data_IF_479209560247
#
_entry.id   IF_479209560247
#
_cell.length_a   1.000
_cell.length_b   1.000
_cell.length_c   1.000
_cell.angle_alpha   90.00
_cell.angle_beta   90.00
_cell.angle_gamma   90.00
#
_symmetry.space_group_name_H-M   'P 1'
#
loop_
_entity.id
_entity.type
_entity.pdbx_description
1 polymer ?
#
# COMPACT_ATOMS: atom_id res chain seq x y z
N UNK A 1 -16.12 7.71 12.49
CA UNK A 1 -14.90 8.48 13.28
C UNK A 1 -13.42 8.42 12.04
N UNK A 2 -12.97 9.76 11.98
CA UNK A 2 -11.90 9.18 11.04
C UNK A 2 -10.75 8.99 11.64
N UNK A 3 -9.88 8.35 10.95
CA UNK A 3 -8.43 8.07 11.53
C UNK A 3 -7.63 8.80 11.89
N UNK A 4 -6.39 8.58 13.09
CA UNK A 4 -5.65 9.38 13.55
C UNK A 4 -5.10 10.18 12.19
N UNK A 5 -5.26 11.54 11.90
CA UNK A 5 -3.85 12.43 10.93
C UNK A 5 -2.72 12.04 11.04
N UNK A 6 -2.00 11.68 10.25
CA UNK A 6 -0.72 11.87 10.01
C UNK A 6 0.13 12.81 9.64
N UNK A 7 0.83 13.63 9.62
CA UNK A 7 1.59 14.85 9.17
C UNK A 7 2.65 14.73 8.76
N UNK A 8 2.54 15.32 7.26
CA UNK A 8 3.63 14.57 6.27
C UNK A 8 4.86 15.43 6.24
N UNK A 9 5.00 16.18 7.01
CA UNK A 9 6.57 17.47 7.26
C UNK A 9 6.97 16.76 9.22
N UNK A 10 6.84 16.32 9.58
CA UNK A 10 7.13 15.86 11.03
C UNK A 10 7.86 14.58 11.16
N UNK A 11 8.72 14.48 10.57
CA UNK A 11 10.16 13.46 10.66
C UNK A 11 10.63 12.96 11.97
N UNK A 12 10.82 11.97 12.70
CA UNK A 12 11.61 11.65 14.49
C UNK A 12 13.32 11.75 13.23
N UNK A 13 14.15 12.75 14.14
CA UNK A 13 15.16 13.24 13.60
C UNK A 13 16.22 11.93 13.59
N UNK A 14 17.33 11.76 12.51
CA UNK A 14 18.16 11.15 13.40
C UNK A 14 18.97 10.78 14.24
N UNK A 15 19.13 12.41 14.87
CA UNK A 15 19.90 12.62 15.81
C UNK A 15 19.26 12.01 17.10
N UNK A 16 18.22 11.52 17.08
CA UNK A 16 17.21 10.83 18.08
C UNK A 16 17.28 9.55 18.04
N UNK A 17 17.22 9.25 16.65
CA UNK A 17 17.57 7.71 16.27
C UNK A 17 18.85 7.30 16.96
N UNK A 18 20.11 7.70 16.71
CA UNK A 18 21.47 7.64 16.89
C UNK A 18 21.85 7.82 18.78
N UNK A 19 20.80 8.54 19.53
CA UNK A 19 20.62 8.47 21.21
C UNK A 19 20.22 7.40 21.53
N UNK A 20 19.99 5.95 20.71
CA UNK A 20 19.29 4.57 21.71
C UNK A 20 18.27 4.56 21.12
N UNK A 21 17.83 3.54 20.66
CA UNK A 21 16.26 3.48 20.62
C UNK A 21 16.00 1.52 20.71
N UNK A 22 15.07 1.53 21.51
CA UNK A 22 14.77 -0.30 21.44
C UNK A 22 13.27 -0.24 21.04
N UNK A 23 12.91 -1.42 20.34
CA UNK A 23 11.74 -2.04 19.18
C UNK A 23 11.20 -3.06 19.41
N UNK A 24 10.55 -2.97 19.46
CA UNK A 24 9.16 -4.56 19.34
C UNK A 24 8.36 -4.67 17.99
N UNK A 25 8.39 -6.06 17.51
CA UNK A 25 7.39 -6.25 16.78
C UNK A 25 6.19 -7.19 17.19
N UNK A 26 5.21 -6.39 17.00
CA UNK A 26 3.82 -7.32 18.08
C UNK A 26 2.54 -7.65 16.75
N UNK A 27 2.65 -8.84 17.71
CA UNK A 27 1.44 -9.90 16.91
C UNK A 27 0.18 -10.29 17.86
N UNK A 28 -0.80 -10.39 17.39
CA UNK A 28 -2.11 -11.02 18.43
C UNK A 28 -2.04 -11.85 17.95
N UNK A 29 -1.88 -13.09 18.82
CA UNK A 29 -2.53 -14.60 18.25
C UNK A 29 -2.76 -15.60 19.90
N UNK A 30 -3.87 -15.58 19.87
CA UNK A 30 -4.26 -16.55 20.66
C UNK A 30 -4.03 -18.07 20.62
N UNK A 31 -3.36 -18.35 21.61
CA UNK A 31 -2.27 -19.81 21.71
C UNK A 31 -2.86 -20.72 22.72
N UNK A 32 -3.51 -22.24 22.40
CA UNK A 32 -3.78 -22.91 23.44
C UNK A 32 -2.78 -23.94 23.09
N UNK A 33 -2.56 -25.03 24.50
CA UNK A 33 -1.95 -26.27 24.05
C UNK A 33 -2.49 -26.94 24.90
N UNK A 34 -3.17 -28.34 23.96
CA UNK A 34 -3.91 -29.33 24.78
C UNK A 34 -2.46 -30.30 25.46
N UNK A 35 -3.80 -31.16 26.34
CA UNK A 35 -2.98 -32.17 27.56
C UNK A 35 -1.55 -32.77 26.64
N UNK A 36 -2.12 -33.43 25.34
CA UNK A 36 -0.95 -34.19 24.51
C UNK A 36 0.21 -33.54 23.90
N UNK A 37 0.24 -32.19 24.10
CA UNK A 37 1.24 -31.07 23.65
C UNK A 37 1.32 -30.46 22.41
N UNK A 38 0.03 -31.05 21.59
CA UNK A 38 -0.48 -30.13 20.52
C UNK A 38 -0.80 -28.84 20.62
N UNK A 39 -0.08 -27.76 19.80
CA UNK A 39 -0.39 -26.29 19.84
C UNK A 39 -1.52 -25.92 18.41
N UNK A 40 -2.69 -25.26 19.09
CA UNK A 40 -3.76 -24.38 18.05
C UNK A 40 -3.21 -22.84 18.17
N UNK A 41 -3.26 -22.41 17.22
CA UNK A 41 -3.14 -20.54 16.95
C UNK A 41 -4.44 -20.46 16.66
N UNK A 42 -5.23 -19.13 16.91
CA UNK A 42 -5.99 -18.50 16.04
C UNK A 42 -5.17 -17.19 16.60
N UNK A 43 -5.41 -16.81 14.91
CA UNK A 43 -4.43 -15.22 14.31
C UNK A 43 -5.71 -14.03 14.31
N UNK A 44 -5.57 -13.42 15.48
CA UNK A 44 -6.34 -12.37 15.93
C UNK A 44 -6.12 -11.02 15.14
N UNK A 45 -5.04 -11.00 14.76
CA UNK A 45 -4.26 -9.75 13.80
C UNK A 45 -3.09 -10.31 12.96
N UNK A 46 -3.95 -10.17 11.66
CA UNK A 46 -2.99 -10.71 10.75
C UNK A 46 -1.83 -9.62 9.98
N UNK A 47 -1.99 -8.53 10.82
CA UNK A 47 -0.37 -7.65 10.70
C UNK A 47 0.35 -7.36 11.89
N UNK A 48 2.11 -7.24 11.27
CA UNK A 48 2.45 -6.97 12.78
C UNK A 48 2.31 -5.34 12.43
N UNK A 49 2.29 -4.76 13.88
CA UNK A 49 2.37 -3.88 14.38
C UNK A 49 4.06 -3.34 15.43
N UNK A 50 4.64 -2.23 15.40
CA UNK A 50 5.80 -2.09 15.48
C UNK A 50 5.67 -1.33 17.10
N UNK A 51 6.49 -1.37 17.93
CA UNK A 51 6.54 -0.18 18.52
C UNK A 51 8.03 0.42 19.17
N UNK A 52 8.45 1.41 19.80
CA UNK A 52 9.81 1.94 19.86
C UNK A 52 9.84 2.68 20.91
N UNK A 53 10.71 2.61 21.80
CA UNK A 53 10.92 3.47 22.94
C UNK A 53 12.29 3.84 22.58
N UNK A 54 12.26 5.81 22.40
CA UNK A 54 13.05 6.17 22.11
C UNK A 54 13.44 7.21 23.34
N UNK A 55 15.24 7.53 23.79
CA UNK A 55 16.30 8.48 24.21
C UNK A 55 16.03 6.72 25.35
N UNK A 56 16.33 5.63 24.91
CA UNK A 56 17.15 4.47 26.14
C UNK A 56 18.68 5.27 26.51
N UNK A 57 19.24 5.75 25.41
CA UNK A 57 20.42 6.28 26.11
C UNK A 57 20.40 7.95 26.63
N UNK A 58 20.90 8.26 27.34
CA UNK A 58 21.11 10.17 27.67
C UNK A 58 21.33 11.16 26.23
N UNK A 59 20.52 11.93 25.99
CA UNK A 59 20.59 12.50 24.77
C UNK A 59 21.52 13.44 24.79
N UNK A 60 21.75 14.37 24.09
CA UNK A 60 22.03 15.96 23.64
C UNK A 60 20.69 16.73 23.74
N UNK A 61 21.14 17.76 24.60
CA UNK A 61 19.46 19.07 24.95
C UNK A 61 19.33 18.95 23.92
N UNK A 62 20.39 19.26 22.61
CA UNK A 62 19.27 19.67 21.11
C UNK A 62 18.56 18.23 20.71
N UNK A 63 18.99 17.02 20.80
CA UNK A 63 18.33 15.99 20.50
C UNK A 63 16.89 16.14 21.49
N UNK A 64 17.26 16.73 22.46
CA UNK A 64 16.04 16.57 23.53
C UNK A 64 14.86 17.43 22.96
N UNK A 65 15.53 18.58 22.80
CA UNK A 65 14.57 19.87 22.10
C UNK A 65 13.68 18.95 20.97
N UNK A 66 14.73 18.34 20.00
CA UNK A 66 13.84 18.07 18.34
C UNK A 66 12.93 17.12 19.13
N UNK A 67 12.88 16.16 19.97
CA UNK A 67 11.81 15.09 20.21
C UNK A 67 10.24 16.41 21.19
N UNK A 68 10.91 17.18 21.97
CA UNK A 68 9.87 17.90 22.56
C UNK A 68 9.15 18.98 21.18
N UNK A 69 9.86 19.54 20.22
CA UNK A 69 9.26 20.17 19.22
C UNK A 69 8.25 18.90 18.57
N UNK A 70 8.54 18.03 18.00
CA UNK A 70 7.54 17.28 17.67
C UNK A 70 6.53 16.71 18.68
N UNK A 71 6.95 16.50 19.96
CA UNK A 71 5.74 16.24 20.81
C UNK A 71 4.32 17.25 21.09
N UNK A 72 5.23 18.12 21.02
CA UNK A 72 4.34 19.88 20.74
C UNK A 72 3.50 19.46 19.25
N UNK A 73 3.90 19.81 18.62
CA UNK A 73 3.25 19.81 16.54
C UNK A 73 2.55 18.70 16.62
N UNK A 74 2.69 16.99 17.26
CA UNK A 74 2.01 16.63 17.13
C UNK A 74 0.93 16.30 18.54
N UNK A 75 0.27 17.42 19.06
CA UNK A 75 -0.43 17.48 20.29
C UNK A 75 -0.31 16.38 20.91
N UNK A 76 1.17 16.07 21.58
CA UNK A 76 0.97 14.76 22.49
C UNK A 76 0.84 13.27 21.98
N UNK A 77 0.53 13.01 20.57
CA UNK A 77 0.47 11.61 20.13
C UNK A 77 -1.17 11.83 19.49
N UNK A 78 -1.73 13.15 20.00
CA UNK A 78 -2.96 13.23 18.49
C UNK A 78 -2.71 13.67 17.30
N UNK A 79 -2.04 13.88 16.46
CA UNK A 79 -1.49 13.63 15.39
C UNK A 79 -0.76 12.64 15.27
N UNK A 80 -0.17 11.65 13.74
CA UNK A 80 0.47 10.78 13.80
C UNK A 80 1.53 11.73 12.75
N UNK A 81 3.24 10.99 13.64
CA UNK A 81 4.23 11.64 12.93
C UNK A 81 5.41 10.21 12.08
N UNK A 82 6.44 10.94 10.98
CA UNK A 82 7.00 9.62 10.35
C UNK A 82 8.23 9.34 11.18
N UNK A 83 8.40 8.05 11.18
CA UNK A 83 9.70 7.48 11.29
C UNK A 83 10.38 6.56 10.50
N UNK A 84 11.63 6.60 10.56
CA UNK A 84 12.62 6.16 9.48
C UNK A 84 13.25 4.35 10.66
N UNK A 85 12.01 3.91 10.21
CA UNK A 85 12.45 2.83 11.01
C UNK A 85 14.12 2.32 10.96
N UNK A 86 15.29 1.99 11.78
CA UNK A 86 16.93 1.46 11.56
C UNK A 86 16.90 0.27 11.08
N UNK A 87 15.82 -0.29 11.59
CA UNK A 87 16.11 -1.94 11.34
C UNK A 87 14.87 -1.87 9.25
N UNK A 88 14.67 -1.33 9.40
CA UNK A 88 13.22 -1.63 7.96
C UNK A 88 13.08 -0.11 7.86
N UNK A 89 13.49 0.29 6.38
CA UNK A 89 13.28 1.58 5.61
C UNK A 89 13.68 1.60 4.07
N UNK A 90 13.95 0.58 4.16
CA UNK A 90 14.43 0.27 2.42
C UNK A 90 14.00 -0.71 1.42
N UNK A 91 13.34 -0.31 0.23
CA UNK A 91 13.01 -1.57 -0.47
C UNK A 91 13.40 -1.80 -1.83
N UNK A 92 14.29 -2.67 -1.69
CA UNK A 92 14.44 -3.24 -3.07
C UNK A 92 14.01 -3.49 -4.18
N UNK A 93 14.04 -3.41 -5.26
CA UNK A 93 12.98 -3.69 -6.16
C UNK A 93 12.97 -5.45 -6.53
N UNK A 94 13.65 -6.07 -5.42
CA UNK A 94 13.43 -7.77 -5.28
C UNK A 94 12.36 -7.95 -4.39
N UNK A 95 12.06 -6.84 -3.21
CA UNK A 95 11.19 -6.78 -2.06
C UNK A 95 10.26 -6.14 -2.45
N UNK A 96 10.12 -5.01 -3.35
CA UNK A 96 8.85 -4.29 -3.68
C UNK A 96 8.02 -4.66 -4.71
N UNK A 97 6.28 -5.08 -4.84
CA UNK A 97 5.71 -5.39 -5.12
C UNK A 97 4.87 -4.52 -5.48
N UNK A 98 3.40 -4.04 -6.43
CA UNK A 98 2.44 -3.42 -6.09
C UNK A 98 1.47 -4.94 -6.05
N UNK A 99 0.12 -4.39 -5.56
CA UNK A 99 -1.37 -4.88 -5.40
C UNK A 99 -1.72 -4.17 -5.95
N UNK A 100 -2.94 -4.68 -6.58
CA UNK A 100 -4.49 -3.66 -7.33
C UNK A 100 -4.90 -3.54 -5.72
N UNK A 101 -6.21 -2.50 -6.20
CA UNK A 101 -6.83 -2.12 -5.51
C UNK A 101 -8.39 -1.65 -6.67
N UNK A 102 -9.51 -2.24 -5.66
CA UNK A 102 -10.23 -2.29 -6.74
C UNK A 102 -11.46 -1.61 -5.60
N UNK A 103 -12.86 -1.39 -5.79
CA UNK A 103 -13.51 -0.89 -5.01
C UNK A 103 -13.17 -0.94 -3.47
N UNK A 104 -12.13 -0.14 -3.10
CA UNK A 104 -11.94 -0.24 -1.69
C UNK A 104 -11.05 -1.14 -0.89
N UNK A 105 -10.98 -2.14 -2.06
CA UNK A 105 -9.95 -3.12 -1.20
C UNK A 105 -9.00 -3.57 -2.03
N UNK A 106 -8.20 -4.76 -1.60
CA UNK A 106 -6.76 -5.53 -1.96
C UNK A 106 -7.74 -6.57 -3.09
N UNK A 107 -6.84 -6.38 -4.21
CA UNK A 107 -7.68 -6.87 -5.81
C UNK A 107 -5.97 -7.69 -6.05
N UNK A 108 -6.58 -8.87 -6.14
CA UNK A 108 -5.61 -9.89 -7.27
C UNK A 108 -3.93 -10.42 -6.98
N UNK A 109 -3.22 -10.28 -7.53
CA UNK A 109 -1.91 -11.09 -6.92
C UNK A 109 -0.97 -9.90 -7.09
N UNK A 110 -0.31 -10.17 -5.44
CA UNK A 110 0.60 -9.25 -5.65
C UNK A 110 1.85 -9.33 -6.11
N UNK A 111 2.34 -8.32 -6.66
CA UNK A 111 3.87 -7.86 -7.46
C UNK A 111 3.44 -8.13 -9.40
N UNK A 112 2.04 -8.78 -9.40
CA UNK A 112 1.77 -8.70 -10.98
C UNK A 112 0.26 -7.77 -11.41
N UNK A 113 0.35 -7.22 -12.73
CA UNK A 113 -1.20 -6.52 -13.39
C UNK A 113 -2.23 -7.83 -12.69
N UNK A 114 -3.36 -6.55 -12.07
CA UNK A 114 -4.35 -7.15 -12.06
C UNK A 114 -5.50 -6.42 -13.12
N UNK A 115 -5.53 -5.97 -13.75
CA UNK A 115 -6.00 -5.49 -14.95
C UNK A 115 -6.58 -3.91 -14.49
N UNK A 116 -6.27 -3.47 -13.07
CA UNK A 116 -7.35 -2.15 -12.66
C UNK A 116 -6.06 -0.97 -12.64
N UNK A 117 -6.45 0.37 -12.30
CA UNK A 117 -5.67 1.31 -12.28
C UNK A 117 -4.87 1.24 -11.32
N UNK A 118 -5.79 1.27 -10.08
CA UNK A 118 -4.85 1.54 -8.70
C UNK A 118 -4.02 0.50 -7.81
N UNK A 119 -3.37 0.77 -7.65
CA UNK A 119 -2.19 -0.49 -6.67
C UNK A 119 -1.40 0.36 -5.15
N UNK A 120 -1.78 -0.24 -4.54
CA UNK A 120 -1.15 -0.36 -3.38
C UNK A 120 0.75 -0.18 -3.18
N UNK A 121 1.41 0.27 -2.84
CA UNK A 121 2.94 -0.44 -2.70
C UNK A 121 2.99 -1.23 -1.37
N UNK A 122 3.58 -2.59 -1.75
CA UNK A 122 4.32 -3.67 -0.62
C UNK A 122 5.48 -3.54 -0.44
N UNK A 123 5.56 -4.16 0.29
CA UNK A 123 7.42 -4.87 0.65
C UNK A 123 6.91 -6.48 0.90
N UNK A 124 8.10 -7.18 0.42
CA UNK A 124 7.64 -8.73 0.24
C UNK A 124 9.15 -9.10 1.09
N UNK A 125 8.76 -9.46 2.79
CA UNK A 125 9.70 -9.89 2.94
C UNK A 125 9.43 -11.62 3.39
N UNK A 126 10.99 -12.64 2.97
CA UNK A 126 10.82 -13.57 2.80
C UNK A 126 11.66 -14.13 3.73
N UNK A 127 11.10 -15.24 4.00
CA UNK A 127 11.55 -15.97 5.53
C UNK A 127 13.01 -16.90 4.66
N UNK A 128 14.54 -16.65 5.11
CA UNK A 128 15.73 -17.33 4.68
C UNK A 128 15.89 -18.68 4.63
N UNK A 129 15.88 -18.92 2.97
CA UNK A 129 16.09 -20.32 2.34
C UNK A 129 14.55 -20.91 1.98
N UNK A 130 13.27 -19.99 2.16
CA UNK A 130 12.03 -20.32 1.97
C UNK A 130 11.54 -19.58 0.72
N UNK A 131 10.69 -19.92 -0.09
CA UNK A 131 10.12 -19.15 -0.95
C UNK A 131 8.72 -18.82 -0.44
N UNK A 132 8.29 -18.90 0.91
CA UNK A 132 6.81 -18.50 1.43
C UNK A 132 7.23 -16.73 1.52
N UNK A 133 6.35 -16.00 1.12
CA UNK A 133 6.29 -14.19 1.20
C UNK A 133 5.26 -14.15 2.09
N UNK A 134 5.32 -12.96 2.54
CA UNK A 134 4.41 -11.99 3.52
C UNK A 134 4.52 -10.28 2.82
N UNK A 135 3.21 -10.00 2.33
CA UNK A 135 3.54 -8.72 1.76
C UNK A 135 2.89 -8.16 2.68
N UNK A 136 3.43 -7.16 3.37
CA UNK A 136 2.97 -5.52 4.39
C UNK A 136 2.80 -4.57 3.14
N UNK A 137 1.54 -3.84 2.82
CA UNK A 137 1.24 -2.02 2.68
C UNK A 137 2.49 -1.67 3.44
N UNK A 138 2.70 -0.37 2.61
CA UNK A 138 3.54 0.88 3.14
C UNK A 138 2.80 2.23 2.28
N UNK A 139 2.26 2.66 2.87
CA UNK A 139 1.63 4.15 2.34
C UNK A 139 2.65 5.41 2.42
N UNK A 140 3.72 5.20 3.34
CA UNK A 140 4.54 6.63 3.13
C UNK A 140 5.66 6.33 2.31
N UNK A 141 5.90 6.36 1.26
CA UNK A 141 7.48 6.24 0.55
C UNK A 141 8.07 7.96 1.00
N UNK A 142 9.35 7.71 1.07
CA UNK A 142 10.19 8.82 1.24
C UNK A 142 10.94 8.95 -0.23
N UNK A 143 9.84 10.05 -0.96
CA UNK A 143 10.41 10.35 -2.24
C UNK A 143 9.73 9.42 -2.91
N UNK A 144 9.84 10.01 -4.55
CA UNK A 144 9.48 9.34 -5.63
C UNK A 144 9.82 8.13 -5.57
N UNK A 145 8.68 6.74 -5.46
CA UNK A 145 8.83 5.68 -5.26
C UNK A 145 9.91 5.55 -7.21
N UNK A 146 10.88 4.00 -7.39
CA UNK A 146 10.99 3.94 -8.66
C UNK A 146 10.00 2.66 -8.89
N UNK A 147 9.03 3.12 -10.22
CA UNK A 147 8.14 1.98 -10.35
C UNK A 147 8.72 0.91 -11.49
N UNK A 148 8.63 -0.43 -12.15
CA UNK A 148 8.83 -1.42 -13.13
C UNK A 148 7.85 -1.95 -13.55
N UNK A 149 7.66 -2.29 -14.56
CA UNK A 149 6.87 -2.97 -15.16
C UNK A 149 7.38 -3.54 -16.19
N UNK A 150 7.45 -5.09 -15.89
CA UNK A 150 7.99 -5.72 -16.88
C UNK A 150 9.43 -6.14 -16.81
N UNK A 151 10.08 -5.16 -15.55
CA UNK A 151 11.25 -5.24 -15.85
C UNK A 151 12.01 -3.55 -16.23
N UNK A 152 11.12 -3.00 -17.06
CA UNK A 152 10.88 -1.36 -17.40
C UNK A 152 10.61 -0.30 -16.31
N UNK A 153 11.34 0.78 -16.68
CA UNK A 153 11.18 1.80 -15.59
C UNK A 153 9.58 2.45 -16.18
N UNK A 154 8.59 3.09 -15.12
CA UNK A 154 8.00 3.32 -15.79
C UNK A 154 7.44 4.62 -15.00
N UNK A 155 7.26 5.54 -16.24
CA UNK A 155 7.28 7.10 -16.22
C UNK A 155 6.30 7.82 -15.35
N UNK A 156 6.29 8.68 -14.44
CA UNK A 156 5.19 9.30 -14.08
C UNK A 156 4.98 10.48 -14.63
N UNK A 157 3.66 10.30 -15.14
CA UNK A 157 3.05 11.69 -15.66
C UNK A 157 1.82 10.69 -16.46
N UNK A 158 0.90 11.71 -17.72
CA UNK A 158 -0.13 11.33 -17.49
C UNK A 158 -0.18 10.56 -19.45
N UNK A 159 1.07 10.35 -19.80
CA UNK A 159 0.04 9.38 -21.30
C UNK A 159 -0.18 8.22 -21.23
N UNK A 160 -0.02 7.32 -21.74
CA UNK A 160 -0.95 5.82 -22.12
C UNK A 160 0.45 5.24 -21.63
N UNK A 161 0.46 4.32 -20.04
CA UNK A 161 1.41 3.41 -19.92
C UNK A 161 1.98 3.83 -18.38
N UNK A 162 2.14 5.53 -18.61
CA UNK A 162 2.75 6.14 -17.41
C UNK A 162 1.72 5.97 -16.13
N UNK A 163 2.15 5.90 -14.85
CA UNK A 163 1.44 6.54 -13.67
C UNK A 163 1.65 7.70 -13.12
N UNK A 164 0.55 7.60 -12.41
CA UNK A 164 0.84 8.85 -11.14
C UNK A 164 0.65 8.75 -9.69
N UNK A 165 0.79 8.94 -8.81
CA UNK A 165 0.83 9.00 -7.30
C UNK A 165 -0.24 9.49 -6.56
N UNK A 166 -1.04 8.95 -5.70
CA UNK A 166 -1.60 10.13 -4.73
C UNK A 166 -0.83 10.65 -4.19
N UNK A 167 -1.33 12.05 -2.92
CA UNK A 167 -1.48 12.38 -1.52
C UNK A 167 -1.39 10.87 -1.04
N UNK A 168 -0.32 11.22 -0.22
CA UNK A 168 -0.74 9.93 1.13
C UNK A 168 -2.22 9.64 1.79
N UNK A 169 -2.36 8.11 2.05
CA UNK A 169 -1.54 7.16 1.85
C UNK A 169 -0.96 7.14 0.27
N UNK A 170 -0.01 7.13 -0.13
CA UNK A 170 0.36 7.12 -2.22
C UNK A 170 -0.23 5.04 -2.43
N UNK A 171 -0.71 5.66 -3.08
CA UNK A 171 -1.22 4.68 -4.37
C UNK A 171 -0.39 5.31 -5.57
N UNK A 172 -0.42 3.90 -6.35
CA UNK A 172 -0.12 4.31 -7.83
C UNK A 172 -0.38 4.06 -8.47
N UNK A 173 -1.34 5.12 -9.59
CA UNK A 173 -2.49 4.60 -10.50
C UNK A 173 -1.68 4.91 -11.92
N UNK A 174 -2.03 4.16 -12.40
CA UNK A 174 -1.84 3.81 -14.14
C UNK A 174 -2.61 4.54 -14.92
N UNK A 175 -1.92 4.99 -16.02
CA UNK A 175 -2.96 5.84 -16.88
C UNK A 175 -3.04 4.39 -17.94
N UNK A 176 -3.93 4.21 -18.67
CA UNK A 176 -4.59 2.65 -19.46
C UNK A 176 -3.71 2.97 -20.19
N UNK A 177 -2.99 1.77 -20.87
CA UNK A 177 -2.18 1.54 -22.03
C UNK A 177 -3.04 1.77 -23.08
N UNK A 178 -3.95 1.69 -23.41
CA UNK A 178 -5.11 1.74 -24.59
C UNK A 178 -6.42 1.67 -23.91
N UNK A 179 -7.36 2.52 -24.85
CA UNK A 179 -9.12 2.62 -24.54
C UNK A 179 -9.64 2.53 -25.73
N UNK A 180 -10.81 1.95 -25.71
CA UNK A 180 -11.47 2.11 -27.02
C UNK A 180 -13.48 2.26 -26.56
N UNK A 181 -14.13 2.75 -26.94
CA UNK A 181 -15.28 2.51 -26.96
C UNK A 181 -16.08 1.70 -27.08
N UNK A 182 -17.37 1.57 -25.98
CA UNK A 182 -17.96 0.26 -26.08
C UNK A 182 -19.27 0.11 -26.95
N UNK A 183 -19.16 -0.28 -27.87
CA UNK A 183 -20.10 -0.39 -28.85
C UNK A 183 -21.59 -1.34 -28.81
N UNK A 184 -21.55 -2.32 -28.04
CA UNK A 184 -22.46 -3.09 -27.56
C UNK A 184 -22.43 -4.18 -26.56
N UNK A 185 -22.82 -4.38 -25.14
CA UNK A 185 -23.02 -5.45 -24.33
C UNK A 185 -23.78 -6.32 -24.44
N UNK A 186 -24.15 -7.64 -24.72
CA UNK A 186 -24.85 -8.75 -24.04
C UNK A 186 -24.81 -9.53 -23.01
N UNK A 187 -25.81 -9.10 -22.06
CA UNK A 187 -25.86 -9.93 -20.93
C UNK A 187 -26.04 -11.23 -21.10
N UNK A 188 -25.67 -12.04 -20.11
CA UNK A 188 -25.84 -13.84 -20.24
C UNK A 188 -25.09 -14.06 -18.69
N UNK A 189 -24.86 -15.70 -18.65
CA UNK A 189 -24.11 -16.04 -17.58
C UNK A 189 -22.51 -15.99 -17.55
N UNK A 190 -22.49 -15.69 -19.05
CA UNK A 190 -20.77 -14.70 -19.32
C UNK A 190 -21.69 -13.08 -19.84
N UNK A 191 -20.79 -12.13 -20.01
CA UNK A 191 -20.78 -11.08 -20.48
C UNK A 191 -20.22 -10.93 -21.59
N UNK A 192 -20.65 -10.71 -22.88
CA UNK A 192 -20.10 -10.29 -23.83
C UNK A 192 -19.68 -8.38 -24.06
N UNK A 193 -18.95 -8.00 -24.45
CA UNK A 193 -18.60 -6.64 -25.10
C UNK A 193 -17.68 -6.47 -25.99
N UNK A 194 -18.56 -5.61 -26.86
CA UNK A 194 -17.93 -5.19 -28.43
C UNK A 194 -16.94 -3.92 -27.76
N UNK A 195 -15.95 -3.89 -28.26
CA UNK A 195 -15.69 -2.51 -28.17
C UNK A 195 -15.32 -2.16 -29.86
N UNK A 196 -15.13 -0.57 -30.59
CA UNK A 196 -15.34 -0.41 -31.08
C UNK A 196 -13.72 -0.65 -32.20
N UNK A 197 -13.11 -0.65 -31.43
CA UNK A 197 -11.84 -1.72 -32.06
C UNK A 197 -10.85 -2.56 -31.30
N UNK A 198 -10.70 -3.58 -31.57
CA UNK A 198 -9.46 -3.92 -30.82
C UNK A 198 -8.90 -3.67 -29.86
N UNK A 199 -8.20 -3.67 -28.51
CA UNK A 199 -7.59 -3.34 -27.83
C UNK A 199 -6.01 -4.08 -27.43
N UNK A 200 -4.73 -3.50 -28.08
CA UNK A 200 -3.67 -4.21 -28.63
C UNK A 200 -3.17 -5.03 -27.61
N UNK A 201 -2.78 -6.43 -27.79
CA UNK A 201 -2.32 -7.70 -26.73
C UNK A 201 -2.70 -7.80 -25.35
N UNK A 202 -4.45 -7.42 -25.55
CA UNK A 202 -5.08 -8.11 -24.80
C UNK A 202 -5.54 -9.24 -25.06
N UNK A 203 -5.32 -10.82 -24.15
CA UNK A 203 -5.38 -11.96 -24.18
C UNK A 203 -6.20 -12.65 -23.64
N UNK A 204 -6.55 -14.13 -24.15
CA UNK A 204 -7.87 -14.85 -22.95
C UNK A 204 -6.57 -14.90 -21.74
N UNK A 205 -7.28 -15.32 -20.35
CA UNK A 205 -6.97 -14.74 -19.30
C UNK A 205 -6.41 -13.50 -18.69
N UNK A 206 -6.46 -12.44 -19.96
CA UNK A 206 -6.22 -11.51 -19.58
C UNK A 206 -6.98 -10.46 -18.55
N UNK A 207 -7.02 -9.13 -18.81
CA UNK A 207 -8.12 -8.57 -18.02
C UNK A 207 -8.32 -6.99 -18.66
N UNK A 208 -9.91 -7.10 -18.50
CA UNK A 208 -10.64 -6.08 -18.92
C UNK A 208 -11.20 -4.53 -18.33
N UNK A 209 -10.56 -4.00 -18.32
CA UNK A 209 -11.44 -2.39 -17.46
C UNK A 209 -12.49 -1.82 -18.32
N UNK A 210 -13.26 -1.87 -17.67
CA UNK A 210 -14.68 -1.16 -17.63
C UNK A 210 -15.26 0.10 -17.37
N UNK A 211 -15.71 0.76 -17.75
CA UNK A 211 -15.96 2.42 -17.22
C UNK A 211 -16.99 3.28 -18.18
N UNK A 212 -17.90 3.92 -17.14
CA UNK A 212 -18.94 4.88 -17.90
C UNK A 212 -20.10 4.30 -18.63
N UNK A 213 -20.31 2.81 -18.91
CA UNK A 213 -21.59 2.13 -19.06
C UNK A 213 -22.67 2.83 -18.28
N UNK A 214 -23.48 2.34 -19.04
CA UNK A 214 -24.95 2.77 -18.42
C UNK A 214 -26.20 1.97 -18.23
N UNK A 215 -27.32 2.26 -17.88
CA UNK A 215 -28.55 1.64 -17.33
C UNK A 215 -28.28 1.32 -15.62
N UNK A 216 -29.83 0.12 -15.26
CA UNK A 216 -29.49 0.23 -13.59
C UNK A 216 -28.58 -0.42 -13.35
N UNK A 217 -27.91 -1.46 -14.30
CA UNK A 217 -26.94 -2.03 -13.23
C UNK A 217 -25.66 -2.00 -13.67
N UNK A 218 -25.08 -1.04 -14.55
CA UNK A 218 -23.52 -1.09 -14.68
C UNK A 218 -22.73 -0.67 -13.89
N UNK A 219 -23.09 -1.13 -12.87
CA UNK A 219 -22.37 -1.08 -11.29
C UNK A 219 -21.80 -1.85 -11.12
N UNK A 220 -22.09 -3.63 -11.78
CA UNK A 220 -21.70 -4.63 -11.88
C UNK A 220 -20.30 -4.83 -12.75
N UNK A 221 -20.07 -3.69 -13.50
CA UNK A 221 -19.09 -3.73 -14.14
C UNK A 221 -18.19 -2.68 -14.44
N UNK A 222 -18.50 -1.47 -14.47
CA UNK A 222 -18.15 0.38 -14.11
C UNK A 222 -17.18 0.11 -12.47
N UNK A 223 -15.97 0.51 -12.98
CA UNK A 223 -14.78 0.52 -11.62
C UNK A 223 -14.59 -1.00 -11.66
N UNK A 224 -14.57 -1.96 -12.65
CA UNK A 224 -14.20 -3.10 -11.72
C UNK A 224 -13.09 -3.63 -13.26
N UNK A 225 -12.37 -4.96 -13.04
CA UNK A 225 -11.82 -5.27 -13.59
C UNK A 225 -11.94 -7.28 -14.20
N UNK A 226 -12.17 -7.29 -15.27
CA UNK A 226 -13.12 -8.35 -15.63
C UNK A 226 -12.25 -9.55 -16.39
N UNK A 227 -11.84 -11.01 -15.97
CA UNK A 227 -11.23 -11.71 -16.70
C UNK A 227 -11.74 -12.07 -17.55
N UNK A 228 -10.87 -12.15 -19.19
CA UNK A 228 -11.57 -12.12 -20.46
C UNK A 228 -11.35 -13.87 -20.91
N UNK A 229 -12.60 -14.65 -21.05
CA UNK A 229 -12.54 -15.93 -21.75
C UNK A 229 -12.04 -16.20 -22.91
N UNK A 230 -12.53 -15.54 -23.59
CA UNK A 230 -12.56 -15.44 -25.12
C UNK A 230 -12.39 -14.68 -25.61
N UNK A 231 -11.95 -14.22 -26.77
CA UNK A 231 -11.72 -13.25 -27.68
C UNK A 231 -12.46 -13.61 -29.11
N UNK A 232 -13.55 -12.77 -29.92
CA UNK A 232 -14.06 -13.08 -30.88
C UNK A 232 -14.27 -11.81 -32.32
N UNK A 233 -14.52 -12.27 -32.82
CA UNK A 233 -15.22 -11.23 -33.93
C UNK A 233 -14.18 -11.12 -34.77
N UNK A 234 -14.63 -10.94 -36.30
CA UNK A 234 -13.83 -10.76 -37.63
C UNK A 234 -12.27 -9.14 -37.16
N UNK A 235 -12.36 -9.04 -36.37
CA UNK A 235 -11.60 -7.83 -35.92
C UNK A 235 -11.16 -7.97 -34.50
N UNK A 236 -11.57 -9.02 -33.91
CA UNK A 236 -11.13 -9.46 -32.33
C UNK A 236 -11.26 -8.32 -31.42
N UNK A 237 -12.45 -7.82 -31.15
CA UNK A 237 -13.16 -6.88 -30.55
C UNK A 237 -13.79 -7.45 -29.92
N UNK A 238 -14.29 -8.35 -29.79
CA UNK A 238 -15.66 -8.81 -29.10
C UNK A 238 -15.22 -9.64 -28.04
N UNK A 239 -14.97 -9.34 -26.41
CA UNK A 239 -14.50 -10.10 -25.24
C UNK A 239 -16.03 -10.70 -24.69
N UNK A 240 -15.72 -11.63 -24.66
CA UNK A 240 -16.63 -12.24 -23.81
C UNK A 240 -15.17 -12.77 -22.04
N UNK A 241 -16.68 -12.15 -20.96
CA UNK A 241 -16.05 -11.60 -19.41
C UNK A 241 -16.50 -12.81 -19.14
N UNK A 242 -15.51 -13.25 -17.87
CA UNK A 242 -16.14 -14.30 -16.56
C UNK A 242 -17.55 -13.71 -15.74
N UNK A 243 -17.82 -12.61 -15.83
CA UNK A 243 -18.89 -12.02 -14.88
C UNK A 243 -20.49 -12.32 -15.18
N UNK A 244 -21.10 -13.07 -14.54
CA UNK A 244 -22.37 -13.37 -14.66
C UNK A 244 -23.37 -11.45 -14.66
N UNK A 245 -23.92 -11.33 -15.80
CA UNK A 245 -24.96 -10.79 -15.91
C UNK A 245 -26.34 -11.07 -16.52
N UNK A 246 -26.67 -12.15 -15.99
CA UNK A 246 -27.81 -12.79 -16.64
C UNK A 246 -29.65 -12.25 -16.27
N UNK A 247 -29.99 -11.28 -16.80
CA UNK A 247 -31.47 -11.04 -16.52
C UNK A 247 -31.17 -9.50 -15.87
N UNK A 248 -29.82 -8.73 -16.12
CA UNK A 248 -29.60 -7.57 -15.70
C UNK A 248 -29.73 -6.54 -17.31
N UNK A 249 -30.03 -5.28 -17.14
CA UNK A 249 -30.36 -4.36 -17.99
C UNK A 249 -28.73 -3.38 -17.56
N UNK A 250 -28.07 -3.36 -19.01
CA UNK A 250 -26.32 -2.79 -19.33
C UNK A 250 -26.70 -1.96 -20.33
N UNK A 251 -26.59 -1.01 -20.63
CA UNK A 251 -26.45 -0.08 -22.02
C UNK A 251 -25.10 0.16 -22.40
N UNK A 252 -24.96 -0.15 -23.61
CA UNK A 252 -23.42 0.14 -24.60
C UNK A 252 -23.25 1.51 -23.89
N UNK A 253 -22.21 2.02 -23.24
CA UNK A 253 -21.69 3.28 -23.42
C UNK A 253 -20.33 3.34 -23.07
N UNK A 254 -19.41 4.40 -23.05
CA UNK A 254 -18.13 4.29 -22.02
C UNK A 254 -17.58 4.12 -22.54
N UNK A 255 -16.11 3.18 -22.03
CA UNK A 255 -15.02 2.51 -22.44
C UNK A 255 -14.73 1.33 -21.98
N UNK A 256 -13.62 0.20 -22.72
CA UNK A 256 -13.02 -0.15 -22.11
C UNK A 256 -11.61 0.17 -21.97
N UNK A 257 -10.90 -0.39 -21.21
CA UNK A 257 -9.28 0.08 -21.00
C UNK A 257 -8.58 -0.85 -20.56
N UNK A 258 -7.35 -1.37 -20.93
CA UNK A 258 -6.30 -2.16 -20.73
C UNK A 258 -5.27 -1.08 -19.89
N UNK A 259 -4.98 -2.41 -18.65
CA UNK A 259 -4.31 -1.53 -17.91
C UNK A 259 -3.68 -2.82 -17.65
N UNK A 260 -2.52 -2.62 -16.84
CA UNK A 260 -0.91 -4.18 -16.62
C UNK A 260 -1.78 -5.51 -15.88
N UNK A 261 -1.69 -6.04 -17.47
CA UNK A 261 -1.96 -7.80 -17.07
C UNK A 261 -0.99 -8.37 -16.48
N UNK A 262 -2.02 -9.62 -15.81
CA UNK A 262 -1.76 -10.57 -14.85
C UNK A 262 -0.02 -11.39 -15.27
N UNK A 263 0.20 -11.19 -16.58
CA UNK A 263 1.77 -11.50 -16.92
C UNK A 263 2.91 -10.64 -17.09
N UNK A 264 2.31 -9.25 -16.05
CA UNK A 264 3.52 -8.45 -16.01
C UNK A 264 3.72 -8.17 -14.87
N UNK A 265 5.45 -8.32 -14.49
CA UNK A 265 5.42 -7.77 -13.05
C UNK A 265 5.75 -6.75 -12.63
N UNK A 266 5.33 -6.43 -11.31
CA UNK A 266 4.85 -5.17 -11.05
C UNK A 266 5.75 -4.61 -9.60
N UNK A 267 6.96 -3.99 -9.79
CA UNK A 267 7.90 -3.80 -8.78
C UNK A 267 8.16 -2.05 -8.67
N UNK A 268 8.76 -2.30 -6.85
CA UNK A 268 8.77 -0.90 -6.87
C UNK A 268 10.28 -1.03 -6.03
N UNK A 269 10.99 -0.15 -6.16
CA UNK A 269 11.75 0.28 -4.79
C UNK A 269 12.01 1.89 -4.50
N UNK A 270 12.95 1.75 -3.25
CA UNK A 270 12.96 3.33 -2.87
C UNK A 270 13.24 2.82 -0.58
N UNK A 271 12.89 3.98 -0.07
CA UNK A 271 13.17 4.21 1.22
C UNK A 271 11.54 4.26 1.62
N UNK A 272 11.23 4.20 2.82
CA UNK A 272 9.71 4.24 3.51
C UNK A 272 9.89 5.76 4.46
N UNK A 273 8.94 5.64 5.26
CA UNK A 273 8.57 5.92 6.30
C UNK A 273 7.38 5.21 7.10
N UNK A 274 8.10 4.97 8.33
CA UNK A 274 6.41 4.40 9.14
C UNK A 274 5.52 5.12 10.53
N UNK A 275 4.35 5.65 9.88
CA UNK A 275 3.64 5.93 10.56
C UNK A 275 2.90 5.83 11.91
N UNK A 276 3.88 6.66 12.62
CA UNK A 276 3.94 6.17 14.40
C UNK A 276 3.31 7.60 15.01
N UNK A 277 2.54 7.22 16.26
CA UNK A 277 2.17 8.47 17.38
C UNK A 277 2.47 8.03 18.88
N UNK A 278 2.87 9.38 19.31
CA UNK A 278 3.12 9.17 20.78
C UNK A 278 1.94 8.09 21.82
N UNK A 279 2.27 7.44 22.28
CA UNK A 279 1.18 6.18 23.16
C UNK A 279 0.59 7.03 24.28
N UNK A 280 1.46 8.06 24.59
CA UNK A 280 1.08 8.66 26.09
C UNK A 280 1.06 10.04 26.00
N UNK A 281 -0.16 11.06 26.75
CA UNK A 281 0.34 12.14 27.08
C UNK A 281 1.14 13.14 27.84
N UNK A 282 1.96 12.22 28.47
CA UNK A 282 3.07 12.80 29.28
C UNK A 282 4.24 12.37 28.18
N UNK A 283 4.97 13.02 28.60
CA UNK A 283 6.59 12.98 27.87
C UNK A 283 7.65 13.58 29.65
N UNK A 284 8.12 12.19 30.38
CA UNK A 284 8.95 12.97 31.74
C UNK A 284 10.11 12.73 30.91
N UNK A 285 10.99 13.48 31.39
CA UNK A 285 12.87 13.83 31.33
C UNK A 285 13.29 14.06 32.76
N UNK A 286 14.48 13.66 32.57
CA UNK A 286 15.40 13.52 33.75
C UNK A 286 17.17 14.15 33.30
N UNK A 287 17.68 14.88 33.67
CA UNK A 287 18.67 15.19 33.83
C UNK A 287 20.05 14.40 34.07
N UNK A 288 20.89 13.55 33.16
CA UNK A 288 21.23 12.58 33.09
C UNK A 288 23.05 12.59 34.07
N UNK A 289 23.28 14.09 33.26
CA UNK A 289 24.34 14.85 33.47
C UNK A 289 24.05 15.94 33.66
N UNK A 290 24.72 16.93 34.34
CA UNK A 290 24.52 18.54 34.27
C UNK A 290 25.91 19.05 33.87
N UNK A 291 25.81 20.21 33.18
CA UNK A 291 27.60 20.80 33.05
C UNK A 291 26.86 22.08 32.24
N UNK A 292 27.74 22.82 31.43
CA UNK A 292 27.14 23.40 30.21
C UNK A 292 26.12 23.11 29.53
N UNK A 293 25.45 24.03 28.48
CA UNK A 293 24.22 23.43 28.07
C UNK A 293 24.42 22.50 26.93
N UNK A 294 25.69 22.38 26.06
CA UNK A 294 26.40 21.49 25.38
C UNK A 294 27.33 20.03 25.82
N UNK A 295 27.60 20.25 27.37
CA UNK A 295 27.67 18.59 27.84
C UNK A 295 26.67 18.39 28.40
N UNK A 296 25.81 18.98 28.93
CA UNK A 296 24.22 18.09 29.31
C UNK A 296 23.84 16.62 28.63
N UNK A 297 23.69 15.88 29.17
CA UNK A 297 22.94 14.49 28.80
C UNK A 297 21.45 14.63 29.44
N UNK A 298 20.80 14.63 28.82
CA UNK A 298 19.09 14.44 29.12
C UNK A 298 18.57 13.02 29.01
N UNK A 299 17.95 12.24 30.02
CA UNK A 299 17.29 10.88 29.45
C UNK A 299 16.08 11.36 29.11
N UNK A 300 15.05 10.54 28.16
CA UNK A 300 14.18 10.67 28.16
C UNK A 300 12.89 8.97 28.33
N UNK A 301 13.13 8.43 29.30
CA UNK A 301 12.97 7.02 29.25
C UNK A 301 11.30 6.25 29.04
N UNK A 302 10.23 7.15 29.07
CA UNK A 302 9.30 6.98 29.04
C UNK A 302 8.76 7.63 27.55
N UNK A 303 9.34 7.62 26.77
CA UNK A 303 8.71 8.00 25.20
C UNK A 303 8.69 6.83 24.12
N UNK A 304 7.64 6.00 24.65
CA UNK A 304 7.06 5.25 23.21
C UNK A 304 6.17 5.88 21.86
N UNK A 305 6.60 5.67 21.12
CA UNK A 305 6.26 5.77 19.64
C UNK A 305 5.61 4.39 18.87
N UNK A 306 4.12 3.96 19.20
CA UNK A 306 3.57 3.23 18.51
C UNK A 306 3.30 3.31 16.81
N UNK A 307 3.48 2.48 15.91
CA UNK A 307 2.65 2.54 14.40
C UNK A 307 1.67 2.34 14.55
N UNK A 308 0.69 3.19 13.83
CA UNK A 308 -0.38 3.62 13.50
C UNK A 308 -0.84 2.84 11.82
N UNK A 309 -1.62 2.34 11.78
CA UNK A 309 -2.60 2.35 10.40
C UNK A 309 -2.86 3.60 10.14
N UNK A 310 -2.64 3.95 8.61
CA UNK A 310 -3.74 5.13 7.63
C UNK A 310 -5.24 4.35 7.47
N UNK A 311 -6.06 4.51 7.17
CA UNK A 311 -7.25 4.62 7.05
C UNK A 311 -7.34 4.90 5.41
#
# INVERSE_FOLDING_TARGET
MTGIVVLDDVIIPTSVLLAGLDGELGRENDRTRNQGGYATVNVIRDVTLRSWQIGVEPMSVLSVQDVLGIWEVSDAGAYGVLLADPIDSVVLSTQGALQGYMAGVEFGTVGFGNGCPTYGLRKLYTARGSSRKKARALTRPNGTPALLRGGSPVTIGVAAGNAGLSAAPVYVTFVADASQNVSAVTVGATTQVTLAAALSGLVVGGRLWLQDLTGTHASLLNGMSHEITAITGGSLNVYTLATNTAGKTITAAGTGKKYPQPDEALTWSGNFYVPVQFRDDRLGWSLAAAGQRDARKVSVPSAYLDEIREA
#
